data_IF_857399450145
#
_entry.id   IF_857399450145
#
_cell.length_a   1.000
_cell.length_b   1.000
_cell.length_c   1.000
_cell.angle_alpha   90.00
_cell.angle_beta   90.00
_cell.angle_gamma   90.00
#
_symmetry.space_group_name_H-M   'P 1'
#
loop_
_entity.id
_entity.type
_entity.pdbx_description
1 polymer ?
#
# COMPACT_ATOMS: atom_id res chain seq x y z
N UNK A 1 -33.14 -35.21 -30.18
CA UNK A 1 -32.22 -34.99 -29.40
C UNK A 1 -32.22 -33.64 -29.14
N UNK A 2 -32.58 -33.19 -28.06
CA UNK A 2 -32.17 -30.79 -28.37
C UNK A 2 -31.50 -31.04 -27.70
N UNK A 3 -30.49 -30.19 -28.05
CA UNK A 3 -29.61 -29.54 -27.47
C UNK A 3 -29.86 -28.45 -26.31
N UNK A 4 -29.25 -29.17 -25.20
CA UNK A 4 -29.31 -28.07 -24.24
C UNK A 4 -28.89 -26.68 -24.57
N UNK A 5 -29.51 -25.69 -24.57
CA UNK A 5 -28.87 -24.54 -24.39
C UNK A 5 -28.72 -23.60 -23.12
N UNK A 6 -27.38 -23.38 -22.89
CA UNK A 6 -27.47 -22.46 -21.79
C UNK A 6 -27.24 -21.21 -22.00
N UNK A 7 -27.93 -20.37 -20.99
CA UNK A 7 -28.36 -19.39 -20.95
C UNK A 7 -27.51 -18.38 -19.54
N UNK A 8 -27.01 -16.97 -20.06
CA UNK A 8 -26.65 -15.70 -19.23
C UNK A 8 -27.51 -14.86 -19.02
N UNK A 9 -27.10 -14.14 -17.85
CA UNK A 9 -27.82 -12.71 -17.77
C UNK A 9 -26.84 -11.39 -17.74
N UNK A 10 -27.29 -10.75 -18.70
CA UNK A 10 -25.96 -9.47 -18.61
C UNK A 10 -26.48 -8.63 -16.93
N UNK A 11 -25.37 -8.47 -16.43
CA UNK A 11 -25.60 -7.78 -14.94
C UNK A 11 -26.35 -6.52 -15.26
N UNK A 12 -26.15 -5.44 -16.35
CA UNK A 12 -26.60 -4.35 -16.97
C UNK A 12 -27.67 -3.77 -17.37
N UNK A 13 -28.01 -4.87 -18.70
CA UNK A 13 -29.17 -5.30 -19.20
C UNK A 13 -30.80 -6.01 -18.65
N UNK A 14 -30.12 -7.02 -17.74
CA UNK A 14 -31.41 -7.79 -17.16
C UNK A 14 -31.50 -8.72 -18.09
N UNK A 15 -31.21 -8.41 -19.45
CA UNK A 15 -31.78 -9.55 -20.33
C UNK A 15 -30.64 -11.19 -20.33
N UNK A 16 -31.32 -12.00 -20.57
CA UNK A 16 -31.07 -13.48 -20.69
C UNK A 16 -30.60 -13.58 -22.66
N UNK A 17 -29.41 -13.76 -22.58
CA UNK A 17 -28.55 -14.33 -23.44
C UNK A 17 -27.65 -15.53 -23.94
N UNK A 18 -27.26 -16.08 -25.17
CA UNK A 18 -26.94 -17.53 -25.06
C UNK A 18 -25.64 -17.46 -24.38
N UNK A 19 -25.01 -18.54 -23.81
CA UNK A 19 -23.48 -18.47 -23.58
C UNK A 19 -22.63 -18.78 -24.72
N UNK A 20 -23.30 -18.39 -25.64
CA UNK A 20 -22.65 -18.55 -27.15
C UNK A 20 -21.53 -17.51 -27.15
N UNK A 21 -19.77 -17.36 -27.29
CA UNK A 21 -18.93 -15.77 -27.44
C UNK A 21 -19.78 -15.14 -28.26
N UNK A 22 -20.58 -15.19 -29.31
CA UNK A 22 -21.18 -14.43 -30.52
C UNK A 22 -22.27 -13.39 -30.06
N UNK A 23 -23.31 -14.46 -29.17
CA UNK A 23 -24.71 -13.78 -28.48
C UNK A 23 -24.24 -13.26 -27.14
N UNK A 24 -23.06 -12.93 -26.45
CA UNK A 24 -22.81 -12.37 -25.61
C UNK A 24 -21.64 -11.09 -25.86
N UNK A 25 -21.54 -10.91 -27.03
CA UNK A 25 -20.46 -9.78 -27.63
C UNK A 25 -21.59 -9.07 -28.67
N UNK A 26 -22.56 -8.95 -28.88
CA UNK A 26 -23.63 -8.74 -29.81
C UNK A 26 -24.69 -7.71 -28.61
N UNK A 27 -24.88 -7.94 -27.53
CA UNK A 27 -25.78 -6.93 -26.30
C UNK A 27 -24.63 -5.99 -26.26
N UNK A 28 -23.43 -6.52 -26.08
CA UNK A 28 -22.60 -5.13 -25.50
C UNK A 28 -22.67 -3.77 -26.00
N UNK A 29 -22.69 -4.15 -27.57
CA UNK A 29 -22.76 -3.27 -28.09
C UNK A 29 -23.95 -2.45 -28.47
N UNK A 30 -25.13 -2.89 -28.05
CA UNK A 30 -26.46 -2.32 -28.57
C UNK A 30 -26.33 -0.93 -27.36
N UNK A 31 -27.09 0.04 -28.32
CA UNK A 31 -27.00 1.33 -27.41
C UNK A 31 -28.27 0.71 -25.92
N UNK A 32 -29.13 -0.42 -25.64
CA UNK A 32 -29.57 -0.38 -24.52
C UNK A 32 -28.56 -0.85 -22.97
N UNK A 33 -27.21 -1.67 -24.08
CA UNK A 33 -26.14 -1.75 -22.53
C UNK A 33 -25.42 -0.73 -22.44
N UNK A 34 -25.10 0.21 -23.69
CA UNK A 34 -24.17 1.65 -23.61
C UNK A 34 -25.06 2.66 -22.94
N UNK A 35 -26.11 2.68 -22.45
CA UNK A 35 -27.22 3.47 -21.54
C UNK A 35 -27.26 3.06 -20.23
N UNK A 36 -27.99 1.53 -20.13
CA UNK A 36 -27.28 0.61 -18.68
C UNK A 36 -26.67 0.96 -18.07
N UNK A 37 -24.92 0.65 -18.64
CA UNK A 37 -23.79 0.36 -18.31
C UNK A 37 -23.37 1.68 -18.03
N UNK A 38 -23.35 2.77 -18.01
CA UNK A 38 -23.09 4.69 -17.90
C UNK A 38 -23.36 4.56 -15.84
N UNK A 39 -24.68 4.26 -16.12
CA UNK A 39 -25.21 4.38 -14.66
C UNK A 39 -24.00 3.82 -13.46
N UNK A 40 -23.89 2.48 -14.32
CA UNK A 40 -23.09 1.82 -13.03
C UNK A 40 -21.25 1.71 -13.19
N UNK A 41 -20.67 2.74 -14.09
CA UNK A 41 -19.38 3.16 -14.31
C UNK A 41 -19.15 4.27 -13.63
N UNK A 42 -20.04 4.90 -12.81
CA UNK A 42 -19.77 6.12 -11.77
C UNK A 42 -18.86 6.01 -10.60
N UNK A 43 -18.18 5.31 -10.26
CA UNK A 43 -16.93 5.28 -9.24
C UNK A 43 -16.81 6.94 -8.79
N UNK A 44 -17.40 7.71 -8.32
CA UNK A 44 -16.99 9.30 -8.08
C UNK A 44 -16.03 8.85 -7.19
N UNK A 45 -14.90 9.16 -7.43
CA UNK A 45 -13.61 9.38 -6.95
C UNK A 45 -14.04 10.27 -5.52
N UNK A 46 -13.64 9.96 -4.21
CA UNK A 46 -13.72 10.83 -3.15
C UNK A 46 -12.42 11.63 -3.02
N UNK A 47 -12.31 12.92 -3.79
CA UNK A 47 -10.74 13.60 -3.54
C UNK A 47 -10.90 14.10 -2.13
N UNK A 48 -11.91 13.96 -1.27
CA UNK A 48 -11.73 14.71 0.14
C UNK A 48 -11.18 13.69 0.98
N UNK A 49 -11.41 12.23 1.43
CA UNK A 49 -11.34 11.15 2.20
C UNK A 49 -9.67 11.23 2.68
N UNK A 50 -8.84 11.10 1.57
CA UNK A 50 -7.27 10.96 1.77
C UNK A 50 -6.39 12.51 1.73
N UNK A 51 -6.18 13.42 2.66
CA UNK A 51 -5.60 14.53 2.74
C UNK A 51 -3.83 13.63 2.17
N UNK A 52 -3.29 13.88 1.28
CA UNK A 52 -2.07 13.71 1.20
C UNK A 52 -1.05 13.81 2.13
N UNK A 53 -0.09 13.18 2.77
CA UNK A 53 0.72 14.09 4.13
C UNK A 53 1.06 15.19 3.19
N UNK A 54 1.88 15.99 4.24
CA UNK A 54 2.85 17.31 3.25
C UNK A 54 3.90 16.61 3.47
N UNK A 55 4.89 16.78 2.29
CA UNK A 55 6.53 16.13 2.38
C UNK A 55 6.85 16.64 3.28
N UNK A 56 7.31 17.46 4.17
CA UNK A 56 7.92 17.70 5.34
C UNK A 56 7.40 17.20 6.11
N UNK A 57 6.04 16.71 6.63
CA UNK A 57 5.73 15.68 7.36
C UNK A 57 6.25 14.71 7.18
N UNK A 58 5.83 14.10 6.14
CA UNK A 58 6.18 12.56 5.14
C UNK A 58 7.99 12.52 5.48
N UNK A 59 8.88 13.39 5.61
CA UNK A 59 10.27 13.56 5.47
C UNK A 59 10.78 13.77 7.02
N UNK A 60 9.91 14.09 7.68
CA UNK A 60 9.90 14.11 9.38
C UNK A 60 10.01 12.59 9.68
N UNK A 61 8.49 12.09 9.58
CA UNK A 61 8.13 10.90 9.88
C UNK A 61 9.27 9.94 9.63
N UNK A 62 9.55 10.03 8.10
CA UNK A 62 11.11 9.43 7.98
C UNK A 62 12.31 9.08 8.49
N UNK A 63 12.68 10.35 9.06
CA UNK A 63 13.84 10.44 9.54
C UNK A 63 13.72 10.31 11.13
N UNK A 64 12.47 10.02 11.66
CA UNK A 64 12.34 9.49 12.81
C UNK A 64 12.46 7.81 12.91
N UNK A 65 11.70 7.41 11.53
CA UNK A 65 11.54 5.75 11.59
C UNK A 65 13.35 5.57 11.16
N UNK A 66 14.09 6.61 10.78
CA UNK A 66 15.42 5.99 10.73
C UNK A 66 15.47 5.96 11.92
N UNK A 67 15.86 7.09 12.55
CA UNK A 67 16.25 6.95 13.65
C UNK A 67 15.87 5.72 15.09
N UNK A 68 14.71 5.56 15.21
CA UNK A 68 14.74 4.21 15.59
C UNK A 68 15.30 3.28 15.32
N UNK A 69 15.01 2.86 13.68
CA UNK A 69 15.42 1.46 13.08
C UNK A 69 16.82 1.42 13.86
N UNK A 70 17.90 2.52 13.31
CA UNK A 70 19.48 2.38 13.82
C UNK A 70 19.43 2.54 15.53
N UNK A 71 18.79 3.24 16.74
CA UNK A 71 18.97 3.04 17.47
C UNK A 71 18.26 3.40 18.83
N UNK A 72 16.93 2.66 18.67
CA UNK A 72 15.91 2.61 19.79
C UNK A 72 14.87 0.78 19.41
N UNK A 73 14.29 0.93 20.62
CA UNK A 73 13.16 0.12 20.05
C UNK A 73 12.05 0.27 19.65
N UNK A 74 11.33 -0.23 18.53
CA UNK A 74 10.07 0.21 18.20
C UNK A 74 9.24 0.54 18.84
N UNK A 75 8.65 0.22 19.81
CA UNK A 75 7.79 0.58 21.29
C UNK A 75 7.92 1.97 21.58
N UNK A 76 9.36 2.64 21.08
CA UNK A 76 9.53 4.37 22.07
C UNK A 76 9.04 5.10 20.59
N UNK A 77 8.31 4.52 19.52
CA UNK A 77 7.69 5.59 18.68
C UNK A 77 6.17 6.23 18.94
N UNK A 78 5.43 5.09 19.48
CA UNK A 78 4.40 5.57 20.11
C UNK A 78 3.93 6.40 20.56
N UNK A 79 4.56 6.57 21.73
CA UNK A 79 4.71 7.98 22.67
C UNK A 79 5.63 9.41 22.04
N UNK A 80 6.71 8.69 20.78
CA UNK A 80 7.22 10.39 20.59
C UNK A 80 6.48 11.06 19.55
N UNK A 81 6.15 9.92 18.65
CA UNK A 81 5.09 10.68 17.89
C UNK A 81 4.26 11.41 18.05
N UNK A 82 3.25 11.37 18.64
CA UNK A 82 2.71 11.92 20.04
C UNK A 82 3.15 13.05 20.10
N UNK A 83 4.23 13.27 21.24
CA UNK A 83 5.25 14.20 21.84
C UNK A 83 5.39 15.12 20.58
N UNK A 84 6.19 14.86 19.24
CA UNK A 84 6.59 15.75 18.32
C UNK A 84 5.09 16.60 17.76
N UNK A 85 4.16 15.38 17.66
CA UNK A 85 2.93 16.46 17.08
C UNK A 85 2.93 17.49 17.89
N UNK A 86 2.67 16.92 19.41
CA UNK A 86 2.52 17.93 20.19
C UNK A 86 2.89 19.35 20.74
N UNK A 87 4.50 18.73 20.63
CA UNK A 87 5.49 20.04 21.18
C UNK A 87 5.85 20.76 19.79
N UNK A 88 5.03 20.70 18.68
CA UNK A 88 6.46 20.85 17.42
C UNK A 88 4.44 21.44 16.69
N UNK A 89 3.33 22.12 16.78
CA UNK A 89 2.37 22.32 16.01
C UNK A 89 2.17 23.58 15.44
N UNK A 90 3.56 24.31 15.65
CA UNK A 90 3.73 26.06 15.11
C UNK A 90 4.59 25.26 13.92
N UNK A 91 5.01 24.25 13.64
CA UNK A 91 6.03 23.43 12.22
C UNK A 91 4.68 22.96 11.38
N UNK A 92 4.84 23.23 9.94
CA UNK A 92 4.08 22.23 9.00
C UNK A 92 4.27 20.77 9.06
N UNK A 93 6.07 20.25 9.58
CA UNK A 93 6.46 19.47 9.67
C UNK A 93 5.66 18.67 10.79
N UNK A 94 5.71 19.06 12.17
CA UNK A 94 5.45 18.77 13.17
C UNK A 94 4.01 18.39 13.20
N UNK A 95 3.16 19.33 13.02
CA UNK A 95 1.43 19.50 12.79
C UNK A 95 0.88 18.27 12.56
N UNK A 96 1.45 17.60 11.16
CA UNK A 96 1.03 16.42 10.58
C UNK A 96 1.37 15.58 10.58
N UNK A 97 2.45 15.05 11.88
CA UNK A 97 2.66 14.16 12.30
C UNK A 97 1.43 12.98 12.38
N UNK A 98 1.74 11.50 11.63
CA UNK A 98 0.98 10.92 12.21
C UNK A 98 1.74 9.45 12.48
N UNK A 99 2.56 9.26 13.20
CA UNK A 99 3.29 8.36 13.98
C UNK A 99 3.60 7.52 15.29
N UNK A 100 3.31 5.78 14.67
CA UNK A 100 2.84 5.21 15.62
C UNK A 100 3.59 3.46 15.59
N UNK A 101 3.06 2.19 16.16
CA UNK A 101 3.66 1.40 15.33
C UNK A 101 3.78 0.68 14.59
N UNK A 102 2.72 0.79 14.02
CA UNK A 102 2.24 0.07 12.62
C UNK A 102 3.17 0.44 11.39
N UNK A 103 2.82 2.46 11.72
CA UNK A 103 2.62 2.94 10.42
C UNK A 103 5.12 2.73 10.32
N UNK A 104 5.57 3.12 11.26
CA UNK A 104 6.77 3.14 11.86
C UNK A 104 7.61 1.63 10.76
N UNK A 105 6.71 0.50 12.16
CA UNK A 105 7.27 -0.35 10.85
C UNK A 105 6.66 -0.30 9.53
N UNK A 106 5.87 0.13 8.88
CA UNK A 106 5.73 0.12 7.54
C UNK A 106 6.45 0.78 6.71
N UNK A 107 7.13 1.83 7.40
CA UNK A 107 7.88 2.72 6.48
C UNK A 107 9.54 1.97 6.74
N UNK A 108 9.73 1.48 7.60
CA UNK A 108 11.23 0.75 7.61
C UNK A 108 11.31 0.08 7.32
N UNK A 109 9.97 -1.36 6.93
CA UNK A 109 10.42 -2.16 6.34
C UNK A 109 9.95 -2.17 4.66
N UNK A 110 8.95 -1.34 4.32
CA UNK A 110 8.37 -0.94 3.20
C UNK A 110 9.10 0.32 2.57
N UNK A 111 9.55 0.93 3.45
CA UNK A 111 10.71 1.84 2.64
C UNK A 111 11.85 2.54 2.78
N UNK A 112 12.40 1.98 3.91
CA UNK A 112 14.11 2.36 3.90
C UNK A 112 14.30 0.84 4.26
N UNK A 113 14.15 -0.02 4.33
CA UNK A 113 14.80 -1.46 4.30
C UNK A 113 15.20 -1.40 2.54
N UNK A 114 14.30 -1.73 1.32
CA UNK A 114 14.89 -1.96 0.24
C UNK A 114 15.47 -0.92 -0.17
N UNK A 115 15.87 0.22 0.21
CA UNK A 115 16.40 1.38 -0.57
C UNK A 115 18.04 0.97 0.21
N UNK A 116 18.15 0.72 1.12
CA UNK A 116 19.26 0.32 2.06
C UNK A 116 20.32 -0.89 1.59
N UNK A 117 18.57 -2.22 0.97
CA UNK A 117 19.63 -3.09 0.46
C UNK A 117 19.89 -2.75 -1.26
N UNK A 118 19.02 -1.99 -1.49
CA UNK A 118 19.53 -1.52 -2.98
C UNK A 118 20.85 -0.71 -3.09
N UNK A 119 21.56 0.39 -1.85
CA UNK A 119 22.31 0.72 -2.08
C UNK A 119 23.82 -0.16 -1.51
N UNK A 120 23.72 -1.00 -0.83
CA UNK A 120 24.65 -1.99 -0.24
C UNK A 120 24.58 -2.93 -1.68
N UNK A 121 23.49 -3.28 -2.05
CA UNK A 121 23.89 -4.40 -3.33
C UNK A 121 24.75 -3.24 -4.26
N UNK A 122 24.60 -1.98 -4.62
CA UNK A 122 25.08 -1.46 -5.24
C UNK A 122 26.38 -1.27 -5.12
N UNK A 123 26.79 -0.82 -3.69
CA UNK A 123 28.07 -0.97 -2.77
C UNK A 123 29.14 -2.39 -2.88
N UNK A 124 28.42 -3.70 -3.12
CA UNK A 124 29.11 -4.77 -3.43
C UNK A 124 29.42 -5.08 -4.79
N UNK A 125 28.27 -4.90 -5.40
CA UNK A 125 28.77 -5.00 -7.28
C UNK A 125 29.18 -6.10 -7.20
N UNK A 126 30.62 -6.66 -8.35
CA UNK A 126 31.03 -7.43 -8.46
C UNK A 126 32.54 -7.82 -7.57
N UNK A 127 32.42 -6.83 -6.49
CA UNK A 127 33.57 -7.16 -5.81
C UNK A 127 33.55 -8.39 -4.92
N UNK A 128 34.90 -8.68 -4.93
CA UNK A 128 35.04 -9.54 -3.97
C UNK A 128 34.87 -9.56 -2.24
N UNK A 129 33.70 -10.08 -1.29
CA UNK A 129 33.50 -9.60 0.24
C UNK A 129 34.17 -10.67 0.81
N UNK A 130 34.32 -10.65 2.00
CA UNK A 130 33.68 -11.82 2.86
C UNK A 130 33.10 -11.64 4.14
N UNK A 131 32.07 -12.80 4.08
CA UNK A 131 31.02 -13.13 4.53
C UNK A 131 31.98 -13.53 6.26
N UNK A 132 31.67 -12.81 7.75
CA UNK A 132 31.71 -13.32 8.66
C UNK A 132 30.36 -13.35 9.18
N UNK A 133 30.24 -15.28 9.95
CA UNK A 133 29.18 -15.55 10.11
C UNK A 133 29.63 -16.13 11.95
N UNK A 134 28.69 -14.94 12.62
CA UNK A 134 28.60 -14.96 13.93
C UNK A 134 27.71 -15.95 14.65
N UNK A 135 28.13 -16.61 15.22
CA UNK A 135 26.91 -17.62 15.91
C UNK A 135 27.20 -17.98 17.65
N UNK A 136 25.96 -16.86 17.83
CA UNK A 136 25.78 -16.74 19.35
C UNK A 136 24.77 -17.73 19.57
N UNK A 137 25.10 -18.34 20.76
CA UNK A 137 23.98 -19.35 21.50
C UNK A 137 23.30 -18.69 22.53
N UNK A 138 22.08 -18.39 22.32
CA UNK A 138 21.30 -17.37 23.39
C UNK A 138 21.08 -18.54 24.56
N UNK A 139 21.58 -18.61 25.54
CA UNK A 139 21.23 -19.59 26.72
C UNK A 139 20.46 -18.19 27.91
N UNK A 140 19.18 -18.12 27.38
CA UNK A 140 18.30 -17.31 28.24
C UNK A 140 17.94 -18.58 29.33
N UNK A 141 18.19 -18.74 30.34
CA UNK A 141 17.67 -19.90 31.77
C UNK A 141 16.13 -19.58 31.90
N UNK A 142 15.75 -19.70 31.95
CA UNK A 142 14.43 -19.95 31.89
C UNK A 142 14.28 -20.26 33.61
#
# INVERSE_FOLDING_TARGET
MGKVQYLQKCRFCKCEVNAKHFDLVQPVRTKKHAIASKDFSTSRAIPSYVRPPSIRSANAEGTICLYIAAHCSILSCDHLGVLCKTQFQDSAAGKDIKLHRTKCTYIICNTLKPHFEHLLLKEIDNQPYSLLIDESTDISVF
#
